data_IF_389119696914
#
_entry.id   IF_389119696914
#
_cell.length_a   1.000
_cell.length_b   1.000
_cell.length_c   1.000
_cell.angle_alpha   90.00
_cell.angle_beta   90.00
_cell.angle_gamma   90.00
#
_symmetry.space_group_name_H-M   'P 1'
#
loop_
_entity.id
_entity.type
_entity.pdbx_description
1 polymer ?
#
# COMPACT_ATOMS: atom_id res chain seq x y z
N UNK A 1 6.86 -19.81 23.68
CA UNK A 1 6.05 -18.13 23.33
C UNK A 1 6.65 -17.31 24.37
N UNK A 2 6.84 -16.54 25.03
CA UNK A 2 7.01 -15.77 26.20
C UNK A 2 5.55 -15.42 26.20
N UNK A 3 4.96 -15.53 27.65
CA UNK A 3 3.48 -14.94 27.44
C UNK A 3 3.58 -13.40 27.35
N UNK A 4 4.51 -12.86 27.26
CA UNK A 4 4.51 -11.42 26.78
C UNK A 4 3.67 -11.03 25.24
N UNK A 5 4.39 -11.86 24.58
CA UNK A 5 4.13 -12.13 23.14
C UNK A 5 2.40 -12.82 22.89
N UNK A 6 2.56 -13.19 23.52
CA UNK A 6 1.32 -14.27 23.68
C UNK A 6 -0.06 -13.40 23.96
N UNK A 7 -0.29 -12.49 24.91
CA UNK A 7 -0.68 -11.32 25.15
C UNK A 7 -0.67 -10.42 24.58
N UNK A 8 -0.16 -10.01 23.74
CA UNK A 8 0.31 -9.41 22.39
C UNK A 8 -0.20 -9.49 20.91
N UNK A 9 -0.25 -10.95 20.91
CA UNK A 9 -1.03 -11.17 19.33
C UNK A 9 -2.53 -11.09 19.82
N UNK A 10 -2.90 -11.90 21.35
CA UNK A 10 -4.23 -12.17 21.65
C UNK A 10 -5.27 -10.40 21.11
N UNK A 11 -4.28 -9.65 22.07
CA UNK A 11 -4.83 -7.93 22.23
C UNK A 11 -4.86 -7.71 20.67
N UNK A 12 -3.73 -7.85 19.71
CA UNK A 12 -4.01 -7.31 18.62
C UNK A 12 -5.19 -8.10 17.54
N UNK A 13 -5.16 -9.16 17.98
CA UNK A 13 -6.83 -10.08 17.29
C UNK A 13 -7.72 -9.43 17.76
N UNK A 14 -8.15 -8.98 19.12
CA UNK A 14 -9.24 -8.66 19.73
C UNK A 14 -9.31 -7.48 19.10
N UNK A 15 -8.82 -6.51 19.05
CA UNK A 15 -8.84 -4.77 18.78
C UNK A 15 -9.16 -4.86 17.11
N UNK A 16 -8.15 -5.40 16.42
CA UNK A 16 -8.40 -5.54 15.14
C UNK A 16 -9.87 -7.03 14.57
N UNK A 17 -10.18 -7.43 15.43
CA UNK A 17 -11.17 -8.10 15.16
C UNK A 17 -10.96 -9.42 14.07
N UNK A 18 -9.82 -9.63 13.99
CA UNK A 18 -9.31 -10.42 12.96
C UNK A 18 -7.47 -11.03 13.20
N UNK A 19 -6.95 -11.92 12.72
CA UNK A 19 -5.45 -12.34 12.88
C UNK A 19 -4.72 -12.72 11.30
N UNK A 20 -3.76 -12.13 11.64
CA UNK A 20 -2.90 -12.16 10.25
C UNK A 20 -1.35 -12.81 10.67
N UNK A 21 -1.72 -14.19 9.85
CA UNK A 21 -0.87 -14.76 9.82
C UNK A 21 0.97 -14.39 10.10
N UNK A 22 1.35 -12.78 8.93
CA UNK A 22 2.19 -12.42 9.09
C UNK A 22 2.73 -11.71 10.36
N UNK A 23 1.91 -10.96 10.92
CA UNK A 23 1.40 -10.11 12.39
C UNK A 23 2.10 -11.25 13.43
N UNK A 24 1.80 -12.19 13.39
CA UNK A 24 1.90 -13.13 14.39
C UNK A 24 3.35 -13.47 14.62
N UNK A 25 3.78 -13.88 12.92
CA UNK A 25 5.21 -14.19 12.75
C UNK A 25 6.15 -13.24 13.17
N UNK A 26 5.85 -12.18 12.91
CA UNK A 26 6.74 -10.79 13.08
C UNK A 26 6.49 -10.57 14.78
N UNK A 27 5.45 -10.74 15.38
CA UNK A 27 5.37 -10.43 16.98
C UNK A 27 5.84 -11.61 17.67
N UNK A 28 6.22 -12.71 17.32
CA UNK A 28 7.37 -13.52 17.90
C UNK A 28 8.72 -13.44 17.62
N UNK A 29 8.86 -12.79 16.18
CA UNK A 29 10.69 -12.31 16.42
C UNK A 29 11.06 -10.99 16.92
N UNK A 30 9.91 -9.97 16.41
CA UNK A 30 10.14 -8.36 17.07
C UNK A 30 8.70 -8.14 17.60
N UNK A 31 8.66 -8.43 18.83
CA UNK A 31 7.47 -8.14 19.37
C UNK A 31 7.47 -6.27 19.62
N UNK A 32 8.71 -5.42 20.19
CA UNK A 32 8.60 -4.67 20.48
C UNK A 32 8.25 -3.56 19.02
N UNK A 33 8.66 -4.25 17.83
CA UNK A 33 8.56 -3.71 16.55
C UNK A 33 6.91 -3.88 16.30
N UNK A 34 5.91 -4.88 16.41
CA UNK A 34 5.04 -5.49 16.48
C UNK A 34 3.80 -4.44 17.02
N UNK A 35 4.36 -4.23 18.70
CA UNK A 35 3.42 -3.29 19.37
C UNK A 35 3.46 -1.93 18.21
N UNK A 36 4.95 -1.39 18.53
CA UNK A 36 4.45 0.04 17.91
C UNK A 36 3.88 0.28 16.34
N UNK A 37 3.60 -0.72 15.47
CA UNK A 37 3.22 -0.84 14.46
C UNK A 37 1.76 -0.98 14.70
N UNK A 38 1.72 -1.95 15.77
CA UNK A 38 -0.16 -2.15 15.73
C UNK A 38 -0.43 -0.77 16.67
N UNK A 39 0.27 -0.15 17.66
CA UNK A 39 -0.21 0.92 18.24
C UNK A 39 -0.71 2.31 17.19
N UNK A 40 0.31 2.40 16.10
CA UNK A 40 0.70 3.13 14.87
C UNK A 40 -0.75 3.16 14.31
N UNK A 41 -1.15 2.10 14.16
CA UNK A 41 -2.49 1.34 13.03
C UNK A 41 -3.64 1.94 13.94
N UNK A 42 -3.43 1.23 14.76
CA UNK A 42 -5.14 1.93 15.63
C UNK A 42 -5.22 3.25 16.33
N UNK A 43 -3.83 4.07 16.25
CA UNK A 43 -4.14 5.54 16.03
C UNK A 43 -4.73 6.00 14.51
N UNK A 44 -4.06 5.68 13.74
CA UNK A 44 -4.09 6.16 12.44
C UNK A 44 -6.19 6.32 12.00
N UNK A 45 -6.23 5.10 11.96
CA UNK A 45 -7.80 3.96 12.01
C UNK A 45 -8.82 5.55 12.85
N UNK A 46 -8.33 6.26 14.00
CA UNK A 46 -9.44 6.73 14.69
C UNK A 46 -9.66 7.55 13.77
N UNK A 47 -10.91 8.11 13.94
CA UNK A 47 -11.96 9.41 13.36
C UNK A 47 -10.98 10.55 14.08
N UNK A 48 -10.57 11.38 13.09
CA UNK A 48 -10.05 13.00 13.46
C UNK A 48 -10.52 13.63 12.04
N UNK A 49 -9.80 14.49 11.67
CA UNK A 49 -10.48 15.42 10.28
C UNK A 49 -11.02 14.73 9.25
N UNK A 50 -10.30 13.73 9.02
CA UNK A 50 -10.71 12.49 8.29
C UNK A 50 -11.47 11.16 9.10
N UNK A 51 -12.68 11.05 8.71
CA UNK A 51 -13.47 10.17 8.98
C UNK A 51 -12.99 8.56 8.89
N UNK A 52 -12.87 7.56 10.18
CA UNK A 52 -12.76 6.23 9.32
C UNK A 52 -12.89 5.89 8.13
N UNK A 53 -13.60 6.32 7.87
CA UNK A 53 -13.96 5.54 6.90
C UNK A 53 -13.78 6.16 5.45
N UNK A 54 -13.12 7.42 5.30
CA UNK A 54 -12.27 8.36 4.43
C UNK A 54 -10.76 7.49 4.67
N UNK A 55 -10.43 6.85 6.09
CA UNK A 55 -9.27 6.83 5.75
C UNK A 55 -9.19 4.97 5.06
N UNK A 56 -10.20 4.40 5.69
CA UNK A 56 -10.22 3.29 4.80
C UNK A 56 -10.43 3.08 3.16
N UNK A 57 -11.34 4.06 2.55
CA UNK A 57 -11.29 4.18 1.27
C UNK A 57 -9.43 4.45 0.48
N UNK A 58 -9.06 5.78 1.39
CA UNK A 58 -7.39 5.91 1.25
C UNK A 58 -6.57 5.13 0.91
N UNK A 59 -6.79 3.58 1.90
CA UNK A 59 -6.15 2.63 1.77
C UNK A 59 -6.53 1.41 0.93
N UNK A 60 -7.98 1.27 0.71
CA UNK A 60 -8.46 0.64 -0.56
C UNK A 60 -7.45 1.13 -1.93
N UNK A 61 -7.67 2.52 -1.90
CA UNK A 61 -6.71 2.84 -2.85
C UNK A 61 -5.03 2.80 -3.03
N UNK A 62 -4.57 2.93 -1.98
CA UNK A 62 -2.97 2.83 -1.94
C UNK A 62 -2.77 1.01 -2.12
N UNK A 63 -3.46 0.16 -1.47
CA UNK A 63 -3.30 -1.07 -1.77
C UNK A 63 -3.82 -1.59 -3.15
N UNK A 64 -4.20 -1.11 -4.26
CA UNK A 64 -5.20 -1.16 -5.27
C UNK A 64 -3.80 -0.92 -6.39
N UNK A 65 -3.15 0.32 -5.87
CA UNK A 65 -2.35 0.83 -6.51
C UNK A 65 -0.75 -0.12 -6.52
N UNK A 66 -0.67 -0.49 -5.45
CA UNK A 66 0.83 -1.70 -5.43
C UNK A 66 -0.14 -3.06 -5.78
N UNK A 67 -1.39 -3.19 -6.13
CA UNK A 67 -1.83 -4.39 -6.59
C UNK A 67 -2.02 -6.17 -5.48
N UNK A 68 -1.95 -5.14 -4.27
CA UNK A 68 -2.80 -5.72 -2.96
C UNK A 68 -3.81 -6.00 -2.49
N UNK A 69 -4.36 -7.36 -3.54
CA UNK A 69 -5.88 -7.99 -3.17
C UNK A 69 -6.06 -7.81 -2.05
N UNK A 70 -5.10 -8.47 -1.02
CA UNK A 70 -6.22 -8.80 0.27
C UNK A 70 -6.32 -7.44 0.95
N UNK A 71 -5.10 -6.49 1.07
CA UNK A 71 -5.49 -5.29 1.65
C UNK A 71 -6.87 -4.54 1.00
N UNK A 72 -6.89 -4.41 -0.37
CA UNK A 72 -8.23 -4.10 -0.58
C UNK A 72 -9.59 -4.67 -0.43
N UNK A 73 -9.37 -5.96 -0.09
CA UNK A 73 -10.46 -7.07 0.12
C UNK A 73 -10.71 -6.50 1.55
N UNK A 74 -10.14 -5.90 2.92
CA UNK A 74 -10.20 -5.94 3.85
C UNK A 74 -10.79 -4.46 4.05
N UNK A 75 -9.71 -3.46 3.78
CA UNK A 75 -10.46 -2.49 3.63
C UNK A 75 -11.52 -2.03 2.84
N UNK A 76 -11.78 -2.71 1.77
CA UNK A 76 -13.34 -2.65 1.61
C UNK A 76 -14.50 -3.03 2.37
N UNK A 77 -14.35 -3.97 3.07
CA UNK A 77 -15.11 -5.10 4.11
C UNK A 77 -15.41 -3.53 5.45
N UNK A 78 -14.11 -3.00 5.67
CA UNK A 78 -14.53 -2.29 6.86
C UNK A 78 -15.21 -0.95 6.27
N UNK A 79 -14.55 -0.26 5.09
CA UNK A 79 -15.39 0.83 4.43
C UNK A 79 -17.18 0.80 4.23
N UNK A 80 -17.53 -0.58 3.75
CA UNK A 80 -18.76 -0.55 3.80
C UNK A 80 -19.24 -0.93 4.97
N UNK A 81 -18.68 -1.48 6.28
CA UNK A 81 -19.37 -1.85 7.47
C UNK A 81 -19.54 -0.22 8.08
N UNK A 82 -18.66 0.94 7.75
CA UNK A 82 -18.60 2.34 7.87
C UNK A 82 -19.92 3.21 7.28
N UNK A 83 -20.35 2.16 6.13
CA UNK A 83 -21.66 3.00 5.61
C UNK A 83 -21.35 3.59 4.17
N UNK A 84 -19.72 3.49 3.87
CA UNK A 84 -19.87 3.64 2.66
C UNK A 84 -20.30 2.79 1.55
N UNK A 85 -20.19 3.81 0.19
CA UNK A 85 -21.36 3.09 -0.66
C UNK A 85 -20.12 2.22 -1.86
N UNK A 86 -20.25 1.39 -2.88
CA UNK A 86 -19.88 0.99 -3.84
C UNK A 86 -19.46 2.24 -4.88
N UNK A 87 -20.28 3.18 -5.17
CA UNK A 87 -20.19 3.96 -6.06
C UNK A 87 -19.17 5.14 -5.30
N UNK A 88 -18.76 5.64 -4.12
CA UNK A 88 -17.83 6.32 -3.12
C UNK A 88 -16.27 5.84 -3.34
N UNK A 89 -16.66 4.41 -3.74
CA UNK A 89 -15.09 3.73 -3.09
C UNK A 89 -14.84 3.37 -4.64
N UNK A 90 -15.40 3.55 -6.26
CA UNK A 90 -14.90 3.60 -7.28
C UNK A 90 -14.79 4.82 -8.06
N UNK A 91 -15.47 5.87 -7.73
CA UNK A 91 -14.54 7.53 -7.57
C UNK A 91 -13.24 7.56 -7.37
N UNK A 92 -12.96 7.01 -5.77
CA UNK A 92 -11.67 6.97 -4.64
C UNK A 92 -10.92 6.46 -5.76
N UNK A 93 -10.69 5.26 -6.75
CA UNK A 93 -9.96 4.76 -7.40
C UNK A 93 -9.94 5.20 -8.49
N UNK A 94 -10.55 5.63 -9.34
CA UNK A 94 -10.69 6.87 -10.99
C UNK A 94 -9.91 7.68 -10.45
N UNK A 95 -10.20 8.43 -9.32
CA UNK A 95 -9.23 9.28 -8.75
C UNK A 95 -7.67 9.44 -8.54
N UNK A 96 -7.56 8.36 -8.04
CA UNK A 96 -6.55 7.75 -7.26
C UNK A 96 -5.67 7.44 -8.68
N UNK A 97 -6.12 6.47 -9.48
CA UNK A 97 -5.39 5.86 -10.86
C UNK A 97 -4.97 7.24 -11.79
N UNK A 98 -5.85 8.37 -11.98
CA UNK A 98 -5.98 9.04 -12.76
C UNK A 98 -4.72 10.01 -12.67
N UNK A 99 -3.75 10.29 -12.08
CA UNK A 99 -2.20 10.52 -11.65
C UNK A 99 -1.52 9.98 -12.09
N UNK A 100 -1.62 8.72 -12.80
CA UNK A 100 -0.56 7.88 -13.07
C UNK A 100 0.01 8.60 -14.32
N UNK A 101 -1.28 8.46 -15.22
CA UNK A 101 -0.50 9.67 -16.26
C UNK A 101 0.94 9.75 -16.69
N UNK A 102 0.86 10.51 -15.27
CA UNK A 102 2.60 11.59 -14.64
C UNK A 102 3.36 10.73 -14.96
N UNK A 103 3.87 9.26 -15.33
CA UNK A 103 4.87 8.31 -15.31
C UNK A 103 5.16 8.87 -16.92
N UNK A 104 4.51 9.26 -18.03
CA UNK A 104 4.82 10.10 -19.38
C UNK A 104 5.66 10.52 -19.06
N UNK A 105 5.65 11.48 -18.18
CA UNK A 105 6.70 13.01 -17.82
C UNK A 105 8.14 12.40 -17.72
N UNK A 106 8.18 11.49 -17.21
CA UNK A 106 9.60 10.58 -17.02
C UNK A 106 9.91 9.65 -18.10
N UNK A 107 8.76 9.06 -18.76
CA UNK A 107 9.91 7.96 -19.43
C UNK A 107 9.68 8.48 -21.03
N UNK A 108 8.63 9.52 -21.46
CA UNK A 108 8.42 10.13 -22.79
C UNK A 108 9.90 10.54 -23.03
N UNK A 109 10.66 11.54 -22.34
CA UNK A 109 12.17 11.97 -22.59
C UNK A 109 12.75 10.97 -22.93
N UNK A 110 12.76 10.27 -21.76
CA UNK A 110 13.92 8.59 -22.17
C UNK A 110 13.64 7.93 -23.51
N UNK A 111 12.49 8.07 -23.97
CA UNK A 111 12.07 7.20 -25.01
C UNK A 111 12.78 8.54 -26.05
N UNK A 112 12.26 9.72 -26.02
CA UNK A 112 12.44 10.28 -27.08
C UNK A 112 14.20 10.68 -27.23
N UNK A 113 14.60 10.87 -26.42
CA UNK A 113 16.42 10.41 -26.25
C UNK A 113 16.92 9.35 -27.10
N UNK A 114 16.16 8.14 -26.93
CA UNK A 114 16.99 6.94 -27.32
C UNK A 114 16.45 6.47 -28.90
N UNK A 115 14.95 7.35 -29.57
CA UNK A 115 14.83 6.92 -30.58
C UNK A 115 15.75 8.40 -31.20
N UNK A 116 16.12 9.62 -31.08
CA UNK A 116 17.14 10.65 -31.79
C UNK A 116 18.62 9.83 -32.13
N UNK A 117 19.03 9.05 -30.83
CA UNK A 117 20.25 8.51 -30.53
C UNK A 117 20.27 7.42 -31.48
N UNK A 118 19.12 6.52 -32.22
CA UNK A 118 18.91 5.72 -33.28
C UNK A 118 19.04 6.80 -34.39
N UNK A 119 18.27 7.56 -34.35
CA UNK A 119 18.68 7.92 -35.80
C UNK A 119 19.71 8.80 -36.01
N UNK A 120 20.58 9.12 -35.19
CA UNK A 120 21.50 9.63 -35.81
C UNK A 120 22.78 8.98 -35.65
N UNK A 121 22.74 7.54 -35.44
CA UNK A 121 23.37 6.21 -35.70
C UNK A 121 24.59 6.35 -34.44
N UNK A 122 23.68 7.14 -33.19
CA UNK A 122 24.72 7.16 -32.11
C UNK A 122 24.35 6.14 -30.85
N UNK A 123 23.54 5.25 -31.36
CA UNK A 123 22.93 3.99 -30.43
C UNK A 123 24.23 4.05 -29.40
N UNK A 124 24.16 4.11 -27.95
CA UNK A 124 25.33 4.07 -26.86
C UNK A 124 24.86 2.47 -27.26
N UNK A 125 26.01 1.72 -28.00
CA UNK A 125 26.15 0.18 -27.16
C UNK A 125 26.46 0.13 -25.87
N UNK A 126 25.70 -0.88 -25.49
CA UNK A 126 25.68 -1.11 -24.05
C UNK A 126 24.98 -0.43 -23.05
N UNK A 127 23.91 -0.29 -22.31
CA UNK A 127 23.07 -0.03 -21.34
C UNK A 127 23.68 -0.68 -20.04
N UNK A 128 23.54 -2.20 -20.81
CA UNK A 128 23.70 -3.29 -19.51
C UNK A 128 25.14 -3.75 -19.53
N UNK A 129 26.47 -3.62 -19.70
CA UNK A 129 27.92 -4.00 -20.42
C UNK A 129 28.12 -3.44 -18.53
N UNK A 130 27.75 -2.61 -17.83
CA UNK A 130 27.78 -2.18 -16.51
C UNK A 130 27.29 -3.21 -15.28
N UNK A 131 26.69 -4.55 -15.36
CA UNK A 131 26.44 -4.43 -14.19
C UNK A 131 25.57 -3.98 -13.13
N UNK A 132 25.18 -3.07 -13.53
CA UNK A 132 24.62 -2.16 -12.11
C UNK A 132 22.96 -1.64 -12.93
N UNK A 133 22.15 -3.03 -12.22
CA UNK A 133 21.02 -2.97 -11.87
C UNK A 133 20.49 -2.66 -10.42
#
# INVERSE_FOLDING_TARGET
>A
MEDKTRELIERMEKERGFGRLWRKLLAERDPVFMELYHNASMHVFRDGALSRKMKEIICICADALQLYEPGVRIHTRNALKLGATEQEIIEALEAAILPGIHYLSVLLPAIADEVESHERGSLKEDIYKDGKD
#
